data_IF_948849848268
#
_entry.id   IF_948849848268
#
_cell.length_a   1.000
_cell.length_b   1.000
_cell.length_c   1.000
_cell.angle_alpha   90.00
_cell.angle_beta   90.00
_cell.angle_gamma   90.00
#
_symmetry.space_group_name_H-M   'P 1'
#
loop_
_entity.id
_entity.type
_entity.pdbx_description
1 polymer ?
#
# COMPACT_ATOMS: atom_id res chain seq x y z
N UNK A 1 -12.89 28.54 31.51
CA UNK A 1 -13.55 27.47 30.80
C UNK A 1 -12.05 26.91 29.76
N UNK A 2 -12.15 25.74 30.42
CA UNK A 2 -10.54 25.30 30.00
C UNK A 2 -10.47 24.37 28.79
N UNK A 3 -9.14 25.38 28.27
CA UNK A 3 -8.78 24.92 27.01
C UNK A 3 -8.36 22.93 26.62
N UNK A 4 -8.67 22.37 27.66
CA UNK A 4 -8.69 20.99 27.89
C UNK A 4 -8.96 20.05 26.73
N UNK A 5 -9.82 20.31 25.39
CA UNK A 5 -10.14 19.99 24.88
C UNK A 5 -9.71 19.46 22.97
N UNK A 6 -8.83 21.09 22.62
CA UNK A 6 -8.41 21.20 21.37
C UNK A 6 -7.36 20.69 20.89
N UNK A 7 -6.00 20.71 22.00
CA UNK A 7 -4.92 20.06 22.07
C UNK A 7 -5.15 18.59 21.68
N UNK A 8 -5.58 17.62 21.85
CA UNK A 8 -6.15 16.49 21.89
C UNK A 8 -6.86 16.06 20.99
N UNK A 9 -7.58 16.46 19.68
CA UNK A 9 -8.25 16.60 18.73
C UNK A 9 -7.46 17.24 17.51
N UNK A 10 -6.34 18.12 18.17
CA UNK A 10 -5.78 18.13 16.86
C UNK A 10 -4.11 16.98 16.64
N UNK A 11 -3.98 16.23 17.91
CA UNK A 11 -3.26 15.32 17.81
C UNK A 11 -3.72 14.31 17.27
N UNK A 12 -5.10 13.87 17.01
CA UNK A 12 -5.41 12.67 16.72
C UNK A 12 -5.43 12.66 15.35
N UNK A 13 -5.81 13.93 14.36
CA UNK A 13 -6.19 13.90 13.08
C UNK A 13 -4.79 13.97 12.71
N UNK A 14 -3.38 14.62 12.59
CA UNK A 14 -2.50 14.22 12.75
C UNK A 14 -1.63 12.68 12.62
N UNK A 15 -2.34 11.94 13.29
CA UNK A 15 -2.03 10.36 14.03
C UNK A 15 -2.47 9.68 12.37
N UNK A 16 -3.89 10.25 12.51
CA UNK A 16 -4.91 9.40 11.27
C UNK A 16 -4.41 9.41 10.03
N UNK A 17 -3.28 9.78 9.75
CA UNK A 17 -2.60 10.09 7.86
C UNK A 17 -1.10 8.80 7.85
N UNK A 18 -0.51 8.66 8.99
CA UNK A 18 0.17 7.84 9.57
C UNK A 18 -0.40 6.38 9.93
N UNK A 19 -1.10 6.21 10.42
CA UNK A 19 -1.55 4.79 10.61
C UNK A 19 -2.62 4.42 8.90
N UNK A 20 -3.20 5.21 8.81
CA UNK A 20 -3.89 5.41 7.00
C UNK A 20 -2.40 4.99 6.31
N UNK A 21 -1.60 5.51 6.37
CA UNK A 21 -0.28 5.06 5.33
C UNK A 21 0.59 3.56 5.85
N UNK A 22 0.39 3.50 6.89
CA UNK A 22 0.96 2.04 7.67
C UNK A 22 0.31 0.68 7.29
N UNK A 23 -1.16 0.77 7.47
CA UNK A 23 -2.21 0.26 7.16
C UNK A 23 -1.96 -0.12 5.49
N UNK A 24 -2.44 0.77 4.47
CA UNK A 24 -2.02 0.58 3.21
C UNK A 24 -0.68 0.05 3.04
N UNK A 25 0.26 0.19 3.52
CA UNK A 25 1.61 -0.63 3.41
C UNK A 25 1.51 -2.09 3.03
N UNK A 26 1.29 -1.83 4.59
CA UNK A 26 0.63 -3.60 4.95
C UNK A 26 -0.25 -4.28 4.18
N UNK A 27 -1.56 -3.94 3.55
CA UNK A 27 -2.29 -4.64 2.82
C UNK A 27 -1.46 -4.43 1.96
N UNK A 28 -0.87 -4.20 0.74
CA UNK A 28 -0.18 -3.92 -0.34
C UNK A 28 1.05 -5.06 -0.26
N UNK A 29 2.14 -5.04 0.63
CA UNK A 29 2.85 -5.85 0.84
C UNK A 29 2.05 -7.89 0.75
N UNK A 30 1.22 -7.78 1.44
CA UNK A 30 0.21 -9.20 1.53
C UNK A 30 -0.51 -9.28 0.44
N UNK A 31 -1.11 -8.45 -0.53
CA UNK A 31 -1.41 -8.55 -1.83
C UNK A 31 -0.49 -8.83 -2.65
N UNK A 32 0.76 -8.39 -2.44
CA UNK A 32 2.15 -8.80 -3.31
C UNK A 32 2.68 -10.01 -3.31
N UNK A 33 2.36 -10.48 -1.83
CA UNK A 33 2.83 -11.77 -1.32
C UNK A 33 2.36 -12.85 -2.08
N UNK A 34 0.62 -12.78 -1.59
CA UNK A 34 -0.18 -13.48 -2.42
C UNK A 34 -0.31 -13.65 -3.60
N UNK A 35 0.05 -12.77 -4.53
CA UNK A 35 0.04 -12.70 -5.85
C UNK A 35 0.99 -13.39 -6.45
N UNK A 36 2.92 -13.66 -5.74
CA UNK A 36 3.63 -14.28 -6.09
C UNK A 36 3.21 -15.58 -5.42
N UNK A 37 2.36 -16.02 -4.35
CA UNK A 37 2.43 -17.52 -4.37
C UNK A 37 1.25 -17.60 -5.33
N UNK A 38 0.25 -17.37 -5.49
CA UNK A 38 -0.57 -17.89 -6.48
C UNK A 38 -0.29 -18.01 -8.26
N UNK A 39 0.83 -16.60 -8.75
CA UNK A 39 1.72 -17.11 -9.84
C UNK A 39 2.50 -18.38 -9.72
N UNK A 40 2.95 -18.70 -8.61
CA UNK A 40 3.43 -20.21 -8.61
C UNK A 40 2.92 -21.25 -8.82
N UNK A 41 1.58 -21.20 -8.12
CA UNK A 41 0.47 -22.23 -7.72
C UNK A 41 -0.21 -22.26 -9.30
N UNK A 42 -0.27 -21.47 -9.96
CA UNK A 42 -0.58 -21.83 -11.31
C UNK A 42 0.43 -22.09 -12.42
N UNK A 43 1.49 -21.95 -12.19
CA UNK A 43 2.56 -22.50 -12.61
C UNK A 43 3.08 -23.60 -12.43
N UNK A 44 2.62 -23.90 -11.69
CA UNK A 44 2.94 -25.47 -10.60
C UNK A 44 1.34 -26.74 -11.73
N UNK A 45 0.18 -26.09 -11.24
CA UNK A 45 -0.65 -26.30 -11.50
C UNK A 45 -1.00 -26.74 -13.02
N UNK A 46 -0.63 -25.57 -13.79
CA UNK A 46 -1.05 -25.53 -15.43
C UNK A 46 0.03 -25.52 -16.37
N UNK A 47 1.36 -25.49 -15.91
CA UNK A 47 2.72 -25.42 -16.23
C UNK A 47 2.38 -23.88 -17.25
N UNK A 48 1.85 -23.05 -17.23
CA UNK A 48 1.80 -21.91 -17.86
C UNK A 48 1.81 -20.97 -16.88
N UNK A 49 2.17 -19.27 -16.94
CA UNK A 49 1.48 -18.43 -16.41
C UNK A 49 0.44 -17.63 -16.28
N UNK A 50 -0.57 -17.26 -15.89
CA UNK A 50 -1.52 -16.72 -16.65
C UNK A 50 -1.21 -15.12 -16.73
N UNK A 51 -1.65 -14.34 -17.72
CA UNK A 51 -1.51 -13.42 -18.52
C UNK A 51 -2.49 -12.44 -17.51
N UNK A 52 -3.04 -12.22 -16.77
CA UNK A 52 -3.61 -11.89 -15.60
C UNK A 52 -2.79 -11.66 -14.65
N UNK A 53 -2.08 -12.66 -14.22
CA UNK A 53 -1.42 -12.27 -13.18
C UNK A 53 0.09 -11.48 -13.23
N UNK A 54 0.40 -11.78 -14.43
CA UNK A 54 1.39 -10.76 -14.95
C UNK A 54 0.88 -9.23 -14.98
N UNK A 55 -0.32 -9.01 -15.42
CA UNK A 55 -1.11 -7.67 -15.49
C UNK A 55 -1.17 -6.98 -14.11
N UNK A 56 -1.75 -7.76 -12.96
CA UNK A 56 -1.73 -7.43 -11.70
C UNK A 56 -0.64 -7.09 -11.20
N UNK A 57 0.40 -8.04 -11.58
CA UNK A 57 1.57 -7.97 -10.57
C UNK A 57 2.34 -6.81 -11.36
N UNK A 58 2.10 -6.45 -12.63
CA UNK A 58 2.55 -4.81 -13.49
C UNK A 58 1.84 -3.77 -12.57
N UNK A 59 0.90 -3.64 -12.29
CA UNK A 59 0.28 -3.10 -11.95
C UNK A 59 0.10 -2.43 -10.66
N UNK A 60 0.48 -3.92 -9.77
CA UNK A 60 1.10 -3.31 -8.65
C UNK A 60 2.59 -2.53 -8.24
N UNK A 61 3.47 -3.13 -9.30
CA UNK A 61 4.82 -2.28 -9.16
C UNK A 61 4.65 -0.94 -10.13
N UNK A 62 3.59 -0.82 -10.78
CA UNK A 62 3.60 1.20 -11.31
C UNK A 62 3.44 1.38 -9.88
N UNK A 63 2.26 1.26 -9.02
CA UNK A 63 1.39 1.54 -8.16
C UNK A 63 2.69 1.93 -6.98
N UNK A 64 3.74 1.11 -6.61
CA UNK A 64 4.66 0.95 -5.77
C UNK A 64 5.80 2.06 -6.01
N UNK A 65 5.90 2.21 -7.38
CA UNK A 65 7.17 3.21 -7.92
C UNK A 65 6.40 4.88 -7.83
N UNK A 66 5.22 4.86 -7.93
CA UNK A 66 4.45 6.27 -7.99
C UNK A 66 4.32 6.36 -6.27
N UNK A 67 4.06 5.40 -5.56
CA UNK A 67 3.84 5.76 -3.90
C UNK A 67 5.29 6.13 -3.95
N UNK A 68 6.14 5.47 -4.11
CA UNK A 68 7.49 5.73 -3.82
C UNK A 68 8.11 6.92 -4.36
N UNK A 69 7.57 7.54 -5.30
CA UNK A 69 8.23 8.68 -5.77
C UNK A 69 7.31 10.14 -5.43
N UNK A 70 5.97 9.92 -5.04
CA UNK A 70 5.03 10.74 -4.33
C UNK A 70 5.20 10.85 -2.42
N UNK A 71 5.91 9.81 -1.89
CA UNK A 71 6.15 9.73 -0.21
C UNK A 71 7.68 10.17 -0.65
N UNK A 72 8.69 10.36 -1.58
CA UNK A 72 9.65 10.92 -1.54
C UNK A 72 9.14 12.64 -1.73
N UNK A 73 8.58 13.11 -2.00
CA UNK A 73 8.31 14.46 -2.19
C UNK A 73 7.71 14.95 -1.85
N UNK A 74 7.78 15.44 -0.01
CA UNK A 74 7.55 16.05 1.28
C UNK A 74 7.43 17.97 0.45
N UNK A 75 8.42 18.11 -0.14
CA UNK A 75 8.27 19.43 -0.76
C UNK A 75 7.56 19.30 -1.84
N UNK A 76 6.57 20.54 -1.69
CA UNK A 76 5.94 21.30 -2.78
C UNK A 76 4.45 20.55 -2.93
N UNK A 77 4.09 21.07 -1.89
CA UNK A 77 2.18 21.31 -2.57
C UNK A 77 1.78 22.17 -1.46
#
# INVERSE_FOLDING_TARGET
>A
MDKIGDDEVEKADERDPEIGAKSARAGFVTASVLLVLLSIYEIIETGEFPPALGVLGASQAVYWLLYLYYGKSPEKL
#
